data_IF_690870569994
#
_entry.id   IF_690870569994
#
_cell.length_a   1.000
_cell.length_b   1.000
_cell.length_c   1.000
_cell.angle_alpha   90.00
_cell.angle_beta   90.00
_cell.angle_gamma   90.00
#
_symmetry.space_group_name_H-M   'P 1'
#
loop_
_entity.id
_entity.type
_entity.pdbx_description
1 polymer ?
#
# COMPACT_ATOMS: atom_id res chain seq x y z
N UNK A 1 -0.19 12.99 10.22
CA UNK A 1 -0.76 13.85 9.68
C UNK A 1 -2.30 14.69 10.25
N UNK A 2 -2.74 15.83 10.57
CA UNK A 2 -3.97 16.28 11.04
C UNK A 2 -4.60 17.33 10.52
N UNK A 3 -5.12 16.90 9.63
CA UNK A 3 -5.43 17.88 8.49
C UNK A 3 -6.77 19.01 8.89
N UNK A 4 -6.97 20.17 8.81
CA UNK A 4 -8.31 21.11 9.50
C UNK A 4 -9.38 20.13 8.84
N UNK A 5 -9.76 19.86 8.51
CA UNK A 5 -11.06 19.46 7.25
C UNK A 5 -10.56 17.89 6.94
N UNK A 6 -10.26 16.92 7.58
CA UNK A 6 -9.76 15.57 7.01
C UNK A 6 -9.40 14.66 8.18
N UNK A 7 -9.28 13.48 8.33
CA UNK A 7 -9.04 12.71 9.45
C UNK A 7 -7.43 12.75 9.90
N UNK A 8 -7.36 12.50 10.40
CA UNK A 8 -6.16 12.16 11.42
C UNK A 8 -5.28 10.86 11.09
N UNK A 9 -4.22 11.25 10.45
CA UNK A 9 -3.36 9.52 9.88
C UNK A 9 -1.95 10.17 10.05
N UNK A 10 -1.19 8.72 9.97
CA UNK A 10 -0.15 8.29 10.15
C UNK A 10 0.53 7.00 9.11
N UNK A 11 1.11 7.64 7.85
CA UNK A 11 1.73 7.49 6.50
C UNK A 11 3.59 7.04 6.27
N UNK A 12 3.70 6.46 5.91
CA UNK A 12 5.22 6.35 4.92
C UNK A 12 5.18 6.99 3.48
N UNK A 13 6.05 7.93 3.83
CA UNK A 13 6.45 8.74 2.76
C UNK A 13 7.54 8.72 1.83
N UNK A 14 7.82 8.57 0.71
CA UNK A 14 9.26 8.00 -0.34
C UNK A 14 9.67 9.42 -0.70
N UNK A 15 10.53 10.08 0.38
CA UNK A 15 11.58 10.99 0.13
C UNK A 15 12.38 10.75 -0.98
N UNK A 16 12.99 9.86 -1.43
CA UNK A 16 13.75 9.93 -2.52
C UNK A 16 12.44 10.65 -3.79
N UNK A 17 11.60 10.27 -4.14
CA UNK A 17 10.11 11.51 -4.26
C UNK A 17 10.59 12.61 -4.75
N UNK A 18 10.85 13.12 -3.92
CA UNK A 18 11.42 15.00 -3.38
C UNK A 18 12.90 15.13 -3.40
N UNK A 19 13.73 14.11 -3.88
CA UNK A 19 15.06 14.18 -3.84
C UNK A 19 15.70 14.36 -2.23
N UNK A 20 15.19 14.34 -1.01
CA UNK A 20 15.30 14.81 0.17
C UNK A 20 15.78 13.13 1.02
N UNK A 21 16.03 12.00 0.20
CA UNK A 21 16.58 10.95 1.35
C UNK A 21 18.40 10.75 1.47
N UNK A 22 19.38 11.79 1.39
CA UNK A 22 20.60 12.01 1.40
C UNK A 22 20.60 13.15 2.47
N UNK A 23 21.43 12.61 3.64
CA UNK A 23 22.21 13.67 4.58
C UNK A 23 22.24 14.72 4.68
N UNK A 24 23.21 15.17 2.94
CA UNK A 24 23.64 16.54 3.18
C UNK A 24 22.74 17.37 2.64
N UNK A 25 21.37 17.17 2.01
CA UNK A 25 20.90 18.42 1.20
C UNK A 25 20.86 19.70 1.34
N UNK A 26 20.41 20.00 0.49
CA UNK A 26 20.18 22.10 1.07
C UNK A 26 19.10 21.99 1.84
N UNK A 27 19.19 23.26 2.16
CA UNK A 27 17.86 23.61 2.66
C UNK A 27 16.46 23.84 1.94
N UNK A 28 16.58 24.37 0.68
CA UNK A 28 15.15 24.48 0.05
C UNK A 28 14.94 22.68 -0.04
N UNK A 29 15.87 21.12 -0.44
CA UNK A 29 15.09 20.08 0.00
C UNK A 29 14.97 19.62 1.23
N UNK A 30 15.24 20.08 2.43
CA UNK A 30 14.40 20.44 3.82
C UNK A 30 13.52 20.49 3.64
N UNK A 31 12.96 21.49 3.04
CA UNK A 31 12.02 22.77 3.25
C UNK A 31 10.72 21.66 2.16
N UNK A 32 11.61 20.93 1.45
CA UNK A 32 10.51 20.09 0.83
C UNK A 32 9.81 18.96 1.31
N UNK A 33 10.63 18.00 2.60
CA UNK A 33 9.88 17.43 3.31
C UNK A 33 8.69 17.67 3.84
N UNK A 34 7.94 19.11 3.47
CA UNK A 34 6.80 19.61 4.06
C UNK A 34 5.40 19.36 3.26
N UNK A 35 6.25 18.93 1.94
CA UNK A 35 4.94 17.95 1.17
C UNK A 35 4.87 16.22 0.88
N UNK A 36 5.86 16.04 2.17
CA UNK A 36 5.81 13.96 2.58
C UNK A 36 4.16 13.86 2.80
N UNK A 37 3.11 14.69 3.19
CA UNK A 37 1.95 13.98 3.57
C UNK A 37 1.20 13.95 1.86
N UNK A 38 1.97 14.67 0.47
CA UNK A 38 1.13 14.45 -0.46
C UNK A 38 2.25 13.38 -1.49
N UNK A 39 2.92 12.38 -0.72
CA UNK A 39 4.06 11.14 -1.56
C UNK A 39 3.71 10.24 -0.72
N UNK A 40 3.03 9.92 0.11
CA UNK A 40 2.56 8.70 0.47
C UNK A 40 2.67 7.32 -0.52
N UNK A 41 2.68 6.44 0.43
CA UNK A 41 2.79 5.25 -0.13
C UNK A 41 2.23 4.14 0.61
N UNK A 42 1.83 4.62 1.61
CA UNK A 42 0.89 3.27 2.57
C UNK A 42 0.43 4.75 3.34
N UNK A 43 -0.61 4.30 4.28
CA UNK A 43 -0.59 5.06 5.33
C UNK A 43 -2.12 4.32 6.20
N UNK A 44 -2.25 4.56 7.53
CA UNK A 44 -3.56 4.47 8.12
C UNK A 44 -3.84 6.12 8.70
N UNK A 45 -5.94 5.98 8.76
CA UNK A 45 -6.32 6.93 9.57
C UNK A 45 -6.82 6.54 10.94
N UNK A 46 -7.60 7.74 11.47
CA UNK A 46 -8.32 7.76 12.75
C UNK A 46 -9.81 6.87 12.52
N UNK A 47 -10.31 6.57 11.52
CA UNK A 47 -11.43 5.45 11.28
C UNK A 47 -11.14 4.50 11.22
N UNK A 48 -9.53 3.85 11.12
CA UNK A 48 -9.20 2.26 11.04
C UNK A 48 -9.44 2.41 9.61
N UNK A 49 -9.05 3.05 8.09
CA UNK A 49 -8.91 2.69 7.16
C UNK A 49 -7.41 2.42 6.81
N UNK A 50 -7.04 1.31 6.37
CA UNK A 50 -5.85 1.11 5.85
C UNK A 50 -5.57 1.26 4.46
N UNK A 51 -4.61 1.86 3.67
CA UNK A 51 -4.80 1.89 2.26
C UNK A 51 -2.71 1.84 2.30
N UNK A 52 -2.61 0.83 0.64
CA UNK A 52 -1.04 0.78 0.71
C UNK A 52 -1.30 0.65 -0.99
N UNK A 53 -0.23 0.91 -1.84
CA UNK A 53 0.14 1.29 -3.25
C UNK A 53 0.83 0.15 -3.76
N UNK A 54 1.06 -0.72 -4.48
CA UNK A 54 1.92 -1.54 -5.28
C UNK A 54 1.53 -1.62 -6.60
N UNK A 55 3.02 -1.63 -6.86
CA UNK A 55 3.07 -1.55 -8.67
C UNK A 55 2.65 -2.67 -9.67
N UNK A 56 2.12 -2.35 -10.37
CA UNK A 56 2.12 -3.56 -11.62
C UNK A 56 3.39 -3.47 -12.77
N UNK A 57 3.49 -4.40 -13.97
CA UNK A 57 4.36 -3.74 -14.54
C UNK A 57 3.15 -3.76 -15.92
N UNK A 58 2.60 -2.58 -16.14
CA UNK A 58 1.84 -2.34 -17.55
C UNK A 58 1.64 -1.15 -17.76
N UNK A 59 1.31 -0.82 -18.92
CA UNK A 59 1.10 0.60 -18.90
C UNK A 59 0.58 1.50 -18.21
N UNK A 60 0.97 2.51 -17.93
CA UNK A 60 0.45 3.47 -16.85
C UNK A 60 -1.30 3.75 -16.95
N UNK A 61 -2.16 3.40 -16.15
CA UNK A 61 -3.58 4.67 -16.67
C UNK A 61 -3.05 5.65 -16.27
N UNK A 62 -4.29 6.15 -17.39
CA UNK A 62 -4.44 7.71 -17.56
C UNK A 62 -5.81 7.68 -18.13
N UNK A 63 -6.84 7.95 -17.18
CA UNK A 63 -8.16 8.45 -17.55
C UNK A 63 -8.50 9.45 -18.30
N UNK A 64 -9.45 9.55 -18.82
CA UNK A 64 -9.74 10.91 -19.33
C UNK A 64 -11.68 10.81 -19.87
N UNK A 65 -12.32 10.53 -18.77
CA UNK A 65 -13.56 10.41 -18.94
C UNK A 65 -14.59 11.67 -18.73
N UNK A 66 -13.78 12.74 -17.75
CA UNK A 66 -14.50 14.23 -17.96
C UNK A 66 -14.39 14.37 -16.76
N UNK A 67 -14.16 13.55 -15.51
CA UNK A 67 -13.78 14.10 -14.24
C UNK A 67 -12.46 14.40 -13.85
N UNK A 68 -12.26 14.81 -12.74
CA UNK A 68 -11.30 15.69 -12.02
C UNK A 68 -10.38 14.59 -12.54
N UNK A 69 -8.89 14.70 -12.56
CA UNK A 69 -7.85 14.07 -12.63
C UNK A 69 -6.84 13.87 -11.11
N UNK A 70 -6.74 13.25 -10.79
CA UNK A 70 -6.39 13.05 -9.56
C UNK A 70 -4.59 11.15 -9.28
N UNK A 71 -3.82 11.95 -9.31
CA UNK A 71 -2.75 11.03 -9.43
C UNK A 71 -2.35 9.84 -8.07
N UNK A 72 -1.59 8.87 -8.24
CA UNK A 72 -2.00 8.14 -7.38
C UNK A 72 -1.18 8.41 -5.80
N UNK A 73 -0.39 9.09 -5.78
CA UNK A 73 -0.11 9.66 -4.11
C UNK A 73 -0.45 10.36 -3.67
N UNK A 74 -1.55 11.48 -4.43
CA UNK A 74 -2.74 11.71 -3.75
C UNK A 74 -4.20 11.17 -3.50
N UNK A 75 -4.29 10.16 -4.44
CA UNK A 75 -4.95 9.45 -4.21
C UNK A 75 -4.96 8.78 -2.85
N UNK A 76 -3.95 8.29 -2.56
CA UNK A 76 -3.66 7.81 -1.12
C UNK A 76 -3.86 9.10 -0.22
N UNK A 77 -3.19 9.92 -0.39
CA UNK A 77 -3.57 11.18 0.91
C UNK A 77 -5.31 11.56 0.79
N UNK A 78 -6.33 11.14 -0.35
CA UNK A 78 -7.69 11.95 -0.43
C UNK A 78 -8.52 10.61 0.41
N UNK A 79 -7.95 9.54 -0.15
CA UNK A 79 -8.50 8.23 1.12
C UNK A 79 -7.95 8.34 2.56
N UNK A 80 -6.81 9.04 3.06
CA UNK A 80 -6.41 8.60 4.43
C UNK A 80 -7.62 9.90 4.87
N UNK A 81 -7.36 11.09 4.25
CA UNK A 81 -8.47 12.44 4.77
C UNK A 81 -9.87 11.98 4.80
N UNK A 82 -10.46 11.10 4.17
CA UNK A 82 -12.21 11.41 4.00
C UNK A 82 -12.59 10.17 3.73
N UNK A 83 -11.61 8.15 3.63
CA UNK A 83 -12.64 7.34 3.91
C UNK A 83 -12.67 6.85 5.30
N UNK A 84 -13.83 6.47 5.61
CA UNK A 84 -14.10 5.74 7.01
C UNK A 84 -14.28 4.44 6.51
N UNK A 85 -14.67 3.62 5.24
CA UNK A 85 -14.24 1.98 5.44
C UNK A 85 -13.78 2.09 3.92
N UNK A 86 -13.58 0.99 3.35
CA UNK A 86 -13.14 0.39 2.35
C UNK A 86 -14.42 0.92 0.94
N UNK A 87 -15.33 0.44 1.32
CA UNK A 87 -16.56 1.43 0.08
C UNK A 87 -16.55 2.60 -0.15
N UNK A 88 -16.17 3.31 1.00
CA UNK A 88 -16.24 5.27 0.73
C UNK A 88 -14.57 5.75 0.42
N UNK A 89 -13.74 4.24 0.22
CA UNK A 89 -12.63 4.69 -0.08
C UNK A 89 -12.47 4.36 -2.01
N UNK A 90 -13.33 3.03 -2.50
CA UNK A 90 -13.59 2.73 -3.63
C UNK A 90 -14.55 4.06 -4.46
N UNK A 91 -15.95 4.24 -3.40
CA UNK A 91 -16.55 5.83 -4.17
C UNK A 91 -15.64 6.34 -4.40
N UNK A 92 -14.68 7.08 -3.90
CA UNK A 92 -14.27 8.33 -3.46
C UNK A 92 -13.13 8.04 -4.96
N UNK A 93 -12.37 7.23 -5.27
CA UNK A 93 -11.46 6.53 -6.51
C UNK A 93 -12.00 6.64 -7.69
N UNK A 94 -13.12 6.13 -7.19
CA UNK A 94 -13.99 6.13 -8.47
C UNK A 94 -14.52 7.70 -9.09
N UNK A 95 -14.37 8.95 -8.23
CA UNK A 95 -15.21 9.80 -8.73
C UNK A 95 -14.02 10.89 -9.30
N UNK A 96 -13.06 10.37 -9.64
CA UNK A 96 -11.71 11.15 -10.29
C UNK A 96 -11.42 10.16 -11.20
N UNK A 97 -10.57 10.96 -12.26
CA UNK A 97 -9.89 10.20 -13.16
C UNK A 97 -8.47 10.00 -12.70
N UNK A 98 -7.94 8.55 -12.74
CA UNK A 98 -6.75 8.26 -12.24
C UNK A 98 -6.06 8.54 -13.23
N UNK A 99 -4.43 8.83 -13.11
CA UNK A 99 -3.32 9.23 -14.12
C UNK A 99 -1.90 8.51 -13.56
N UNK A 100 -1.38 7.37 -13.81
CA UNK A 100 -0.02 7.32 -13.30
C UNK A 100 1.02 8.18 -13.84
N UNK A 101 2.13 8.60 -13.04
CA UNK A 101 3.06 9.73 -13.57
C UNK A 101 4.32 8.82 -13.29
N UNK A 102 4.36 7.62 -12.80
CA UNK A 102 6.01 7.19 -13.03
C UNK A 102 6.05 6.17 -14.33
N UNK A 103 5.97 6.52 -15.19
CA UNK A 103 5.67 4.81 -16.34
C UNK A 103 5.15 3.85 -15.59
N UNK A 104 4.71 3.65 -14.93
CA UNK A 104 4.27 2.46 -14.71
C UNK A 104 2.86 2.45 -13.84
N UNK A 105 1.85 1.65 -13.93
CA UNK A 105 0.93 1.64 -13.28
C UNK A 105 0.58 0.97 -12.19
N UNK A 106 -0.37 0.58 -11.54
CA UNK A 106 -0.60 0.46 -9.70
C UNK A 106 -1.77 0.42 -9.22
N UNK A 107 -1.90 -0.66 -8.24
CA UNK A 107 -3.61 -0.67 -7.24
C UNK A 107 -3.19 -0.57 -6.12
N UNK A 108 -3.97 -0.64 -5.57
CA UNK A 108 -4.15 -0.10 -4.22
C UNK A 108 -4.76 -1.29 -3.26
N UNK A 109 -4.28 -1.45 -2.05
CA UNK A 109 -4.75 -2.63 -1.34
C UNK A 109 -5.37 -1.71 -0.20
N UNK A 110 -6.79 -2.06 0.24
CA UNK A 110 -7.40 -1.21 1.35
C UNK A 110 -8.11 -2.04 2.36
N UNK A 111 -8.12 -1.79 3.58
CA UNK A 111 -8.29 -2.15 4.48
C UNK A 111 -9.07 -1.33 5.91
N UNK A 112 -10.35 -1.86 6.45
CA UNK A 112 -11.12 -1.36 7.42
C UNK A 112 -11.31 -1.87 8.72
N UNK A 113 -11.51 -1.42 9.87
CA UNK A 113 -11.83 -1.99 10.96
C UNK A 113 -12.67 -2.98 11.24
N UNK A 114 -13.71 -2.89 10.21
CA UNK A 114 -14.63 -4.09 10.32
C UNK A 114 -14.07 -5.53 9.59
N UNK A 115 -12.83 -5.29 8.90
CA UNK A 115 -12.28 -6.36 8.41
C UNK A 115 -12.65 -6.40 6.98
N UNK A 116 -13.08 -5.84 6.62
CA UNK A 116 -12.96 -5.77 4.77
C UNK A 116 -11.44 -4.91 4.43
N UNK A 117 -11.23 -6.57 3.67
CA UNK A 117 -10.08 -5.93 2.19
C UNK A 117 -10.30 -5.89 0.94
N UNK A 118 -9.98 -5.10 0.37
CA UNK A 118 -10.03 -4.77 -1.11
C UNK A 118 -8.85 -4.33 -2.15
N UNK A 119 -8.62 -4.70 -3.02
CA UNK A 119 -7.93 -4.66 -4.08
C UNK A 119 -8.22 -3.76 -5.17
N UNK A 120 -7.91 -2.23 -5.62
CA UNK A 120 -8.35 -1.47 -6.72
C UNK A 120 -8.07 -1.24 -7.13
N UNK A 121 -8.23 -1.42 -8.64
CA UNK A 121 -7.23 -1.56 -9.61
C UNK A 121 -7.93 -1.01 -11.28
N UNK A 122 -7.43 -0.57 -12.43
CA UNK A 122 -8.08 -0.21 -13.19
C UNK A 122 -7.88 -1.10 -13.89
N UNK A 123 -9.04 -1.37 -15.05
CA UNK A 123 -8.69 -2.47 -15.47
C UNK A 123 -8.04 -2.15 -16.79
N UNK A 124 -7.14 -3.09 -17.33
CA UNK A 124 -6.05 -3.00 -18.27
C UNK A 124 -6.98 -3.83 -19.58
N UNK A 125 -7.95 -4.50 -19.59
CA UNK A 125 -8.27 -4.97 -21.10
C UNK A 125 -9.49 -4.07 -20.90
N UNK A 126 -9.92 -2.88 -20.44
CA UNK A 126 -11.11 -2.26 -20.83
C UNK A 126 -10.82 -1.15 -21.50
N UNK A 127 -11.50 -0.47 -22.11
CA UNK A 127 -11.47 0.76 -23.07
C UNK A 127 -11.63 1.84 -22.11
N UNK A 128 -11.08 2.72 -21.48
CA UNK A 128 -11.18 3.85 -20.49
C UNK A 128 -10.72 3.13 -19.26
N UNK A 129 -10.07 1.97 -19.09
CA UNK A 129 -9.97 1.47 -18.29
C UNK A 129 -10.82 1.97 -16.54
N UNK A 130 -11.59 1.20 -16.63
CA UNK A 130 -12.72 1.62 -15.54
C UNK A 130 -12.02 0.93 -13.80
N UNK A 131 -12.80 2.16 -13.02
CA UNK A 131 -12.34 1.02 -11.92
C UNK A 131 -13.05 -0.07 -11.17
N UNK A 132 -12.00 -1.19 -11.02
CA UNK A 132 -12.75 -2.39 -10.16
C UNK A 132 -11.57 -2.60 -8.81
N UNK A 133 -12.64 -3.18 -8.49
CA UNK A 133 -12.14 -4.18 -7.00
C UNK A 133 -12.16 -5.26 -6.94
N UNK A 134 -11.71 -6.01 -6.22
CA UNK A 134 -11.69 -7.38 -6.14
C UNK A 134 -11.64 -7.81 -4.63
N UNK A 135 -12.34 -8.24 -3.63
CA UNK A 135 -12.57 -9.20 -2.27
C UNK A 135 -11.21 -9.73 -2.48
N UNK A 136 -10.16 -9.45 -1.44
CA UNK A 136 -8.71 -10.37 -1.25
C UNK A 136 -8.49 -10.26 -0.06
N UNK A 137 -7.74 -11.49 0.63
CA UNK A 137 -7.01 -10.82 1.75
C UNK A 137 -5.35 -10.63 1.57
N UNK A 138 -5.10 -10.30 0.33
CA UNK A 138 -3.28 -10.27 0.27
C UNK A 138 -3.80 -9.67 -0.95
N UNK A 139 -2.47 -9.45 -1.62
CA UNK A 139 -2.14 -8.80 -3.15
C UNK A 139 -0.69 -8.75 -3.23
N UNK A 140 -0.02 -9.01 -3.93
CA UNK A 140 1.28 -8.67 -4.62
C UNK A 140 1.14 -7.44 -5.94
N UNK A 141 2.44 -8.10 -6.54
CA UNK A 141 2.59 -7.05 -8.11
C UNK A 141 1.38 -7.63 -9.25
N UNK A 142 0.64 -8.16 -9.01
CA UNK A 142 -0.37 -8.35 -10.67
C UNK A 142 -1.47 -8.12 -10.13
N UNK A 143 -2.56 -7.95 -11.22
CA UNK A 143 -4.03 -7.60 -11.40
C UNK A 143 -4.44 -8.74 -10.36
N UNK A 144 -5.86 -8.10 -9.66
CA UNK A 144 -5.91 -8.91 -8.80
C UNK A 144 -7.53 -9.85 -9.42
N UNK A 145 -7.90 -9.04 -10.22
CA UNK A 145 -9.03 -9.40 -11.22
C UNK A 145 -8.78 -10.55 -12.89
N UNK A 146 -7.60 -10.39 -12.44
CA UNK A 146 -6.73 -11.61 -13.37
C UNK A 146 -5.80 -12.31 -12.97
N UNK A 147 -5.95 -13.05 -11.54
CA UNK A 147 -5.30 -13.87 -10.96
C UNK A 147 -5.36 -15.01 -11.16
N UNK A 148 -6.03 -15.50 -11.82
CA UNK A 148 -6.24 -16.94 -12.44
C UNK A 148 -5.63 -17.09 -13.16
N UNK A 149 -5.26 -16.06 -14.39
CA UNK A 149 -3.92 -15.90 -15.31
C UNK A 149 -2.43 -15.85 -14.84
N UNK A 150 -2.46 -15.88 -13.29
CA UNK A 150 -1.18 -15.22 -13.01
C UNK A 150 -0.17 -16.52 -12.64
N UNK A 151 1.04 -17.08 -13.39
CA UNK A 151 1.52 -18.81 -12.92
C UNK A 151 3.02 -17.69 -11.69
N UNK A 152 3.24 -18.55 -10.63
CA UNK A 152 4.10 -18.60 -9.88
C UNK A 152 5.17 -18.77 -10.54
N UNK A 153 6.31 -17.65 -10.28
CA UNK A 153 7.76 -17.31 -10.72
C UNK A 153 7.90 -16.76 -12.07
N UNK A 154 6.51 -16.22 -12.69
CA UNK A 154 6.24 -16.02 -14.06
C UNK A 154 6.89 -14.47 -13.66
N UNK A 155 8.17 -14.48 -15.11
CA UNK A 155 8.71 -12.80 -15.14
C UNK A 155 7.71 -12.44 -16.34
N UNK A 156 8.14 -11.09 -16.52
CA UNK A 156 7.17 -10.09 -17.62
C UNK A 156 5.76 -10.90 -18.17
N UNK A 157 4.99 -11.11 -16.96
CA UNK A 157 3.76 -11.81 -17.54
C UNK A 157 2.75 -10.44 -17.47
N UNK A 158 1.96 -10.75 -18.76
CA UNK A 158 0.79 -9.73 -19.01
C UNK A 158 -0.06 -8.62 -17.89
N UNK A 159 -0.07 -9.93 -17.11
CA UNK A 159 -1.07 -9.28 -15.95
C UNK A 159 -0.29 -9.25 -14.73
N UNK A 160 0.95 -9.07 -14.41
CA UNK A 160 2.16 -8.98 -13.50
C UNK A 160 2.84 -10.09 -13.12
N UNK A 161 3.54 -9.96 -11.57
CA UNK A 161 4.28 -11.19 -11.07
C UNK A 161 3.69 -11.19 -9.65
N UNK A 162 4.53 -12.27 -9.19
CA UNK A 162 4.83 -12.33 -7.58
C UNK A 162 3.53 -13.11 -6.78
N UNK A 163 3.28 -13.84 -7.71
CA UNK A 163 2.10 -14.85 -6.97
C UNK A 163 2.46 -16.08 -6.02
N UNK A 164 4.30 -15.83 -6.66
CA UNK A 164 4.96 -16.89 -4.89
C UNK A 164 4.37 -16.17 -3.78
N UNK A 165 5.10 -15.18 -4.15
CA UNK A 165 4.80 -14.47 -2.79
C UNK A 165 3.36 -14.34 -2.37
N UNK A 166 2.39 -14.05 -2.94
CA UNK A 166 0.58 -14.24 -2.65
C UNK A 166 0.49 -15.67 -2.03
N UNK A 167 1.08 -16.23 -2.67
CA UNK A 167 0.66 -17.93 -2.32
C UNK A 167 1.21 -18.47 -1.02
N UNK A 168 2.61 -17.79 -0.64
CA UNK A 168 3.34 -17.68 0.44
C UNK A 168 2.49 -17.19 1.69
N UNK A 169 2.02 -15.80 1.20
CA UNK A 169 1.30 -14.85 2.43
C UNK A 169 -0.38 -15.74 2.12
N UNK A 170 -0.96 -16.56 1.62
CA UNK A 170 -2.09 -16.93 1.68
C UNK A 170 -1.43 -18.38 2.44
N UNK A 171 -0.74 -19.10 2.47
CA UNK A 171 -0.27 -20.18 3.15
C UNK A 171 -0.25 -20.01 5.07
N UNK A 172 0.56 -18.57 5.07
CA UNK A 172 0.35 -17.76 6.08
C UNK A 172 -0.89 -17.52 7.09
N UNK A 173 -1.23 -17.07 6.62
CA UNK A 173 -2.96 -16.43 6.50
C UNK A 173 -3.64 -18.00 7.09
N UNK A 174 -3.93 -18.99 6.38
CA UNK A 174 -4.33 -20.11 6.12
C UNK A 174 -4.32 -21.10 8.09
N UNK A 175 -3.01 -20.68 8.39
CA UNK A 175 -2.27 -21.12 9.61
C UNK A 175 -3.27 -20.93 11.06
N UNK A 176 -3.33 -22.03 12.27
CA UNK A 176 -4.34 -21.75 13.18
C UNK A 176 -3.58 -22.20 13.89
N UNK A 177 -3.22 -21.45 15.57
CA UNK A 177 -2.94 -22.08 16.72
C UNK A 177 -3.88 -23.49 17.17
N UNK A 178 -3.08 -24.35 18.18
CA UNK A 178 -3.87 -25.26 18.77
C UNK A 178 -5.13 -25.13 19.17
N UNK A 179 -5.43 -24.03 19.36
CA UNK A 179 -7.05 -23.70 19.67
C UNK A 179 -7.83 -23.37 18.94
N UNK A 180 -7.51 -23.10 17.41
CA UNK A 180 -7.89 -22.78 16.11
C UNK A 180 -8.25 -21.23 16.18
N UNK A 181 -7.38 -20.69 16.40
CA UNK A 181 -7.62 -19.20 16.46
C UNK A 181 -6.50 -18.93 15.26
N UNK A 182 -6.70 -17.41 15.06
CA UNK A 182 -5.09 -16.86 13.91
C UNK A 182 -4.01 -16.60 14.93
N UNK A 183 -2.75 -17.22 14.39
CA UNK A 183 -1.68 -16.47 15.75
C UNK A 183 -1.73 -14.93 15.50
N UNK A 184 -1.70 -14.30 16.84
CA UNK A 184 -1.30 -13.05 16.63
C UNK A 184 -0.37 -12.19 16.00
N UNK A 185 0.74 -12.93 15.48
CA UNK A 185 2.03 -12.89 15.21
C UNK A 185 1.67 -12.83 13.71
N UNK A 186 0.49 -13.66 13.23
CA UNK A 186 -0.25 -13.56 11.73
C UNK A 186 0.87 -13.01 10.49
N UNK A 187 0.56 -11.53 10.52
CA UNK A 187 0.37 -10.29 9.86
C UNK A 187 2.44 -10.20 9.75
N UNK A 188 3.23 -10.20 10.84
CA UNK A 188 4.69 -10.09 10.62
C UNK A 188 4.80 -11.33 9.98
N UNK A 189 4.68 -13.01 9.93
CA UNK A 189 4.80 -13.56 9.53
C UNK A 189 4.34 -13.54 7.76
N UNK A 190 3.16 -13.06 7.91
CA UNK A 190 3.10 -13.04 6.10
C UNK A 190 3.99 -11.87 5.67
N UNK A 191 4.43 -10.80 6.34
CA UNK A 191 5.29 -9.81 5.47
C UNK A 191 6.65 -10.56 5.64
N UNK A 192 7.16 -11.46 6.52
CA UNK A 192 8.24 -12.29 6.61
C UNK A 192 8.16 -13.19 5.33
N UNK A 193 7.20 -13.84 5.48
CA UNK A 193 7.28 -14.83 4.06
C UNK A 193 7.33 -14.23 2.54
N UNK A 194 6.59 -13.21 2.52
CA UNK A 194 6.94 -12.51 1.38
C UNK A 194 7.68 -11.27 0.93
N UNK A 195 8.93 -11.30 1.91
CA UNK A 195 10.22 -10.52 2.00
C UNK A 195 10.87 -10.59 0.58
N UNK A 196 11.58 -9.74 0.48
CA UNK A 196 12.83 -10.24 -0.70
C UNK A 196 14.18 -10.01 -0.46
N UNK A 197 14.93 -10.47 -0.59
CA UNK A 197 16.68 -10.50 -0.20
C UNK A 197 17.23 -9.85 -1.19
N UNK A 198 18.22 -9.09 -0.43
CA UNK A 198 19.02 -7.98 -1.62
C UNK A 198 19.96 -8.72 -2.75
N UNK A 199 18.99 -8.53 -3.79
CA UNK A 199 19.30 -8.92 -5.11
C UNK A 199 20.26 -7.85 -5.87
N UNK A 200 21.94 -8.36 -5.81
CA UNK A 200 22.44 -7.52 -6.99
C UNK A 200 22.33 -6.92 -8.01
N UNK A 201 21.35 -8.19 -9.06
CA UNK A 201 21.31 -8.29 -10.00
C UNK A 201 20.09 -7.13 -10.28
N UNK A 202 18.81 -7.13 -9.58
CA UNK A 202 18.18 -5.97 -9.35
C UNK A 202 17.82 -5.50 -8.11
N UNK A 203 17.91 -4.13 -8.03
CA UNK A 203 18.20 -3.35 -6.93
C UNK A 203 17.03 -3.03 -6.57
N UNK A 204 16.05 -3.37 -7.01
CA UNK A 204 14.37 -3.24 -6.81
C UNK A 204 14.10 -4.45 -5.76
N UNK A 205 14.35 -5.53 -5.89
CA UNK A 205 14.00 -6.91 -5.28
C UNK A 205 14.69 -6.61 -3.94
N UNK A 206 14.79 -5.72 -3.01
CA UNK A 206 14.87 -5.84 -1.91
C UNK A 206 13.77 -5.04 -0.60
N UNK A 207 13.57 -5.93 0.34
CA UNK A 207 12.39 -5.07 0.68
C UNK A 207 13.20 -3.85 2.06
N UNK A 208 12.56 -2.82 1.63
CA UNK A 208 12.77 -1.79 2.40
C UNK A 208 12.51 -1.31 3.94
N UNK A 209 10.77 -1.75 4.06
CA UNK A 209 10.58 -1.70 5.27
C UNK A 209 9.11 -2.64 5.25
N UNK A 210 8.83 -3.19 6.31
CA UNK A 210 7.47 -4.13 6.54
C UNK A 210 6.61 -3.17 7.59
N UNK A 211 5.51 -2.72 7.08
CA UNK A 211 4.52 -2.74 7.72
C UNK A 211 3.40 -2.89 8.40
N UNK A 212 2.94 -3.10 10.01
CA UNK A 212 1.34 -3.58 10.33
C UNK A 212 0.70 -2.38 10.87
N UNK A 213 -0.63 -2.88 10.43
CA UNK A 213 -1.44 -1.93 10.97
C UNK A 213 -2.43 -2.20 11.63
N UNK A 214 -2.65 -1.80 12.63
CA UNK A 214 -3.84 -2.27 13.27
C UNK A 214 -5.11 -1.57 13.48
N UNK A 215 -5.86 -1.75 12.10
CA UNK A 215 -7.10 -0.85 12.09
C UNK A 215 -8.15 -0.49 13.08
N UNK A 216 -8.01 -1.13 13.93
CA UNK A 216 -8.82 -1.36 15.17
C UNK A 216 -8.40 -0.66 16.61
N UNK A 217 -7.14 -0.57 16.72
CA UNK A 217 -5.92 -0.54 18.18
C UNK A 217 -5.29 1.33 17.47
N UNK A 218 -5.42 1.33 16.18
CA UNK A 218 -5.51 2.35 15.57
C UNK A 218 -3.39 2.57 15.65
N UNK A 219 -2.46 1.20 15.91
CA UNK A 219 -1.42 1.60 15.58
C UNK A 219 -0.52 1.01 14.22
N UNK A 220 0.74 1.36 14.73
CA UNK A 220 1.47 1.25 13.48
C UNK A 220 3.07 0.47 13.97
N UNK A 221 3.54 -0.45 13.28
CA UNK A 221 4.48 -1.33 13.43
C UNK A 221 5.40 -1.54 12.68
N UNK A 222 6.48 -0.60 12.60
CA UNK A 222 7.73 -0.53 11.22
C UNK A 222 8.62 -1.43 11.61
N UNK A 223 9.39 -2.76 10.97
CA UNK A 223 10.44 -3.16 10.64
C UNK A 223 11.12 -2.25 9.20
N UNK A 224 13.04 -1.80 9.29
CA UNK A 224 13.49 -1.14 8.54
C UNK A 224 14.39 -2.28 8.34
N UNK A 225 14.53 -2.67 7.17
CA UNK A 225 15.68 -3.37 5.95
C UNK A 225 15.55 -4.82 6.51
N UNK A 226 14.33 -5.11 7.06
CA UNK A 226 14.15 -7.10 7.39
C UNK A 226 14.65 -7.04 8.69
N UNK A 227 15.24 -5.86 9.60
CA UNK A 227 15.44 -5.78 10.88
C UNK A 227 13.94 -6.62 11.79
N UNK A 228 13.32 -7.12 12.02
CA UNK A 228 12.91 -7.93 12.80
C UNK A 228 12.60 -7.46 13.80
N UNK A 229 14.04 -7.66 14.87
CA UNK A 229 14.28 -7.35 15.99
C UNK A 229 14.21 -5.96 16.80
N UNK A 230 14.07 -4.95 15.88
CA UNK A 230 13.86 -3.81 16.31
C UNK A 230 13.04 -3.59 16.07
N UNK A 231 11.37 -2.55 16.14
CA UNK A 231 10.49 -2.71 14.99
C UNK A 231 10.27 -1.14 16.57
N UNK A 232 9.81 -0.44 15.20
CA UNK A 232 9.68 1.15 15.84
C UNK A 232 8.04 0.73 15.85
N UNK A 233 7.24 1.66 16.94
CA UNK A 233 6.22 1.34 17.15
C UNK A 233 5.49 2.65 17.40
N UNK A 234 4.38 3.24 16.92
CA UNK A 234 3.71 4.43 16.83
C UNK A 234 2.27 4.05 17.19
N UNK A 235 1.66 4.77 18.01
CA UNK A 235 0.64 4.86 18.16
C UNK A 235 -0.55 6.37 17.94
N UNK A 236 -1.35 6.27 16.96
CA UNK A 236 -2.31 7.33 16.36
C UNK A 236 -3.03 7.87 17.50
N UNK A 237 -3.45 7.39 18.49
CA UNK A 237 -4.50 7.88 19.30
C UNK A 237 -3.42 8.76 20.43
N UNK A 238 -2.22 8.74 20.44
CA UNK A 238 -1.44 9.18 21.46
C UNK A 238 -0.70 10.14 20.40
N UNK A 239 -0.37 9.90 19.62
CA UNK A 239 0.68 10.93 18.38
C UNK A 239 2.13 10.42 19.09
N UNK A 240 2.23 9.33 19.62
CA UNK A 240 3.51 8.60 19.87
C UNK A 240 4.76 7.87 19.64
N UNK A 241 5.52 7.65 19.90
CA UNK A 241 6.52 7.02 19.07
C UNK A 241 7.14 6.18 19.65
N UNK A 242 7.40 4.49 20.02
CA UNK A 242 7.94 4.18 21.32
C UNK A 242 8.84 2.41 20.51
N UNK A 243 9.95 2.31 21.27
CA UNK A 243 10.67 1.25 20.42
C UNK A 243 11.16 0.69 21.85
#
# INVERSE_FOLDING_TARGET
CTPKDGYKSVALAALDNISANQPDVSMAKKLACLTAPFICLDGMNEKGVSIAVLTLDSEPVNQDTGKQKIFTTLAIRLVLDRAATTQEAVDLLDSYDMFATSGRDYHFFVTDAAGDARVIEYDPEQEGRPLRWTAMQAITNFYGCYAYLVQPNQKNGIYGHGKERYDAIMDVLAMRDSDGNIPADTAWRALQASAQDPNPEDVTSNTQWSLVYDDTALTAQIALRRNWDDVIHYDLNTNTIGG
#
